data_IF_206347782030
#
_entry.id   IF_206347782030
#
_cell.length_a   1.000
_cell.length_b   1.000
_cell.length_c   1.000
_cell.angle_alpha   90.00
_cell.angle_beta   90.00
_cell.angle_gamma   90.00
#
_symmetry.space_group_name_H-M   'P 1'
#
loop_
_entity.id
_entity.type
_entity.pdbx_description
1 polymer ?
#
# COMPACT_ATOMS: atom_id res chain seq x y z
N UNK A 1 0.32 14.27 25.25
CA UNK A 1 1.05 13.63 24.47
C UNK A 1 0.24 12.56 23.44
N UNK A 2 -0.28 13.28 22.59
CA UNK A 2 -1.35 13.20 21.36
C UNK A 2 -1.85 11.76 20.85
N UNK A 3 -2.84 11.32 21.20
CA UNK A 3 -3.27 9.97 20.83
C UNK A 3 -3.73 9.98 19.23
N UNK A 4 -3.10 11.07 18.60
CA UNK A 4 -3.41 11.21 16.97
C UNK A 4 -2.65 10.78 15.82
N UNK A 5 -1.76 9.74 16.46
CA UNK A 5 -0.85 9.10 15.32
C UNK A 5 -1.05 7.03 15.61
N UNK A 6 -2.01 7.20 16.23
CA UNK A 6 -2.23 5.45 16.22
C UNK A 6 -2.63 5.25 14.93
N UNK A 7 -2.12 4.30 14.01
CA UNK A 7 -2.31 3.94 12.81
C UNK A 7 -2.77 2.35 13.01
N UNK A 8 -4.15 2.08 11.76
CA UNK A 8 -4.44 0.77 11.85
C UNK A 8 -3.19 -0.32 11.40
N UNK A 9 -2.77 -1.36 12.23
CA UNK A 9 -2.19 -2.69 12.00
C UNK A 9 -1.71 -2.75 10.30
N UNK A 10 -3.07 -2.99 9.47
CA UNK A 10 -3.09 -3.54 8.20
C UNK A 10 -2.11 -2.42 7.05
N UNK A 11 -2.71 -1.17 7.95
CA UNK A 11 -2.28 0.05 6.62
C UNK A 11 -0.45 0.82 7.20
N UNK A 12 -0.41 0.08 8.43
CA UNK A 12 1.04 0.17 8.83
C UNK A 12 2.19 -0.44 8.24
N UNK A 13 1.77 -2.26 8.14
CA UNK A 13 2.44 -3.21 7.35
C UNK A 13 2.44 -2.77 6.12
N UNK A 14 1.16 -2.30 5.82
CA UNK A 14 0.98 -1.57 4.11
C UNK A 14 2.08 -0.41 3.62
N UNK A 15 2.26 0.09 4.56
CA UNK A 15 3.21 1.45 4.33
C UNK A 15 4.61 1.51 4.53
N UNK A 16 4.95 0.20 5.15
CA UNK A 16 6.34 -0.39 5.34
C UNK A 16 6.62 -0.92 3.69
N UNK A 17 5.64 -1.08 2.94
CA UNK A 17 5.78 -1.61 1.66
C UNK A 17 5.93 -3.22 1.52
N UNK A 18 5.69 -4.47 2.51
CA UNK A 18 5.79 -5.43 2.78
C UNK A 18 4.40 -6.14 2.47
N UNK A 19 3.33 -5.65 2.43
CA UNK A 19 2.42 -6.83 1.80
C UNK A 19 1.36 -5.21 1.32
N UNK A 20 -0.07 -6.02 0.73
CA UNK A 20 -1.44 -5.12 0.27
C UNK A 20 -2.38 -5.16 2.00
N UNK A 21 -2.96 -3.71 2.24
CA UNK A 21 -3.83 -4.30 3.43
C UNK A 21 -4.59 -5.56 3.85
N UNK A 22 -5.09 -6.63 2.09
CA UNK A 22 -5.90 -7.40 2.28
C UNK A 22 -4.85 -8.76 2.89
N UNK A 23 -3.31 -8.48 2.32
CA UNK A 23 -2.62 -9.99 2.60
C UNK A 23 -2.30 -9.22 4.30
N UNK A 24 -2.14 -7.82 4.91
CA UNK A 24 -1.73 -7.96 6.14
C UNK A 24 -2.76 -8.40 6.96
N UNK A 25 -4.35 -8.44 6.64
CA UNK A 25 -5.23 -8.47 7.35
C UNK A 25 -5.07 -10.02 7.34
N UNK A 26 -4.67 -10.74 6.60
CA UNK A 26 -4.77 -12.52 6.35
C UNK A 26 -3.29 -13.06 7.02
N UNK A 27 -2.26 -11.63 7.51
CA UNK A 27 -1.27 -12.18 8.22
C UNK A 27 -1.57 -11.98 9.59
N UNK A 28 -1.98 -11.14 9.87
CA UNK A 28 -3.16 -10.38 11.49
C UNK A 28 -3.68 -11.76 11.74
N UNK A 29 -4.98 -12.25 10.83
CA UNK A 29 -5.76 -13.36 10.99
C UNK A 29 -4.73 -14.61 11.31
N UNK A 30 -3.38 -14.87 10.52
CA UNK A 30 -2.80 -16.23 10.75
C UNK A 30 -2.07 -15.80 12.15
N UNK A 31 -1.94 -14.87 13.23
CA UNK A 31 -1.32 -15.17 14.34
C UNK A 31 0.54 -14.74 13.73
N UNK A 32 0.68 -14.72 12.64
CA UNK A 32 1.96 -14.32 11.86
C UNK A 32 2.67 -12.87 12.35
N UNK A 33 2.03 -12.15 12.91
CA UNK A 33 2.42 -10.67 13.14
C UNK A 33 2.45 -10.78 14.39
N UNK A 34 2.91 -9.66 15.13
CA UNK A 34 3.46 -9.45 17.06
C UNK A 34 3.40 -8.16 16.64
N UNK A 35 2.88 -7.90 17.68
CA UNK A 35 3.30 -5.77 18.44
C UNK A 35 3.98 -6.03 19.58
N UNK A 36 5.21 -5.78 19.99
CA UNK A 36 5.97 -6.07 21.39
C UNK A 36 5.99 -7.36 21.95
N UNK A 37 6.13 -8.15 21.22
CA UNK A 37 6.46 -9.39 21.07
C UNK A 37 4.95 -10.45 21.44
N UNK A 38 3.54 -10.00 21.27
CA UNK A 38 2.20 -10.30 21.58
C UNK A 38 1.69 -10.55 19.86
N UNK A 39 0.88 -11.17 19.93
CA UNK A 39 -0.35 -11.48 18.81
C UNK A 39 -1.27 -10.81 19.32
N UNK A 40 -1.51 -9.05 18.02
CA UNK A 40 -2.53 -8.60 18.22
C UNK A 40 -3.66 -8.89 17.82
N UNK A 41 -4.78 -8.62 18.07
CA UNK A 41 -6.60 -8.86 17.21
C UNK A 41 -6.74 -7.84 16.32
N UNK A 42 -7.22 -8.43 15.69
CA UNK A 42 -8.45 -7.82 14.59
C UNK A 42 -8.66 -6.44 14.33
N UNK A 43 -7.99 -5.01 13.39
CA UNK A 43 -7.75 -3.79 14.34
C UNK A 43 -7.00 -2.84 15.26
N UNK A 44 -6.27 -3.52 15.42
CA UNK A 44 -5.48 -3.34 16.49
C UNK A 44 -4.75 -2.08 15.94
N UNK A 45 -4.31 -1.16 16.46
CA UNK A 45 -3.67 0.25 16.17
C UNK A 45 -2.30 -0.21 16.90
N UNK A 46 -1.39 0.57 15.97
CA UNK A 46 0.14 0.40 16.15
C UNK A 46 0.26 1.91 16.90
N UNK A 47 0.92 1.85 17.53
CA UNK A 47 1.63 3.74 18.61
C UNK A 47 2.83 3.72 17.61
N UNK A 48 3.14 5.07 17.45
CA UNK A 48 4.58 5.43 17.04
C UNK A 48 5.20 5.01 18.59
N UNK A 49 6.26 4.06 17.80
CA UNK A 49 7.40 3.06 19.19
C UNK A 49 7.42 1.75 19.37
N UNK A 50 6.13 1.38 18.79
CA UNK A 50 5.72 0.22 19.04
C UNK A 50 6.82 -0.70 18.03
N UNK A 51 7.29 -2.49 18.21
CA UNK A 51 8.07 -2.74 17.47
C UNK A 51 6.76 -3.95 16.87
N UNK A 52 6.41 -3.59 15.71
CA UNK A 52 5.93 -4.56 14.72
C UNK A 52 6.82 -5.71 13.58
N UNK A 53 6.57 -6.77 14.25
CA UNK A 53 7.45 -7.98 13.89
C UNK A 53 6.32 -8.96 12.62
N UNK A 54 6.79 -9.47 11.80
CA UNK A 54 6.02 -10.55 11.23
C UNK A 54 6.98 -11.64 10.78
N UNK A 55 6.63 -13.13 11.57
CA UNK A 55 7.52 -14.03 11.53
C UNK A 55 8.73 -13.82 11.94
N UNK A 56 8.82 -13.49 13.29
CA UNK A 56 9.89 -12.82 14.06
C UNK A 56 10.70 -11.89 13.18
N UNK A 57 10.78 -11.34 11.89
CA UNK A 57 11.43 -10.06 11.57
C UNK A 57 10.32 -8.78 11.77
N UNK A 58 11.47 -7.90 12.20
CA UNK A 58 11.09 -6.79 11.90
C UNK A 58 10.73 -5.36 11.05
N UNK A 59 9.77 -5.16 10.97
CA UNK A 59 9.09 -4.28 10.05
C UNK A 59 10.41 -3.15 9.82
N UNK A 60 10.85 -2.76 8.52
CA UNK A 60 11.77 -1.89 8.89
C UNK A 60 10.56 -0.56 8.65
N UNK A 61 11.11 0.38 8.42
CA UNK A 61 10.89 2.11 8.85
C UNK A 61 10.24 2.08 6.66
N UNK A 62 9.22 3.81 7.01
CA UNK A 62 8.57 3.65 5.96
C UNK A 62 9.61 4.10 4.88
N UNK A 63 9.24 3.56 3.63
CA UNK A 63 9.85 3.70 2.73
C UNK A 63 9.72 5.39 1.80
N UNK A 64 10.88 5.47 0.95
CA UNK A 64 10.80 7.12 0.81
C UNK A 64 9.35 6.91 -0.40
N UNK A 65 8.79 8.09 -0.03
CA UNK A 65 7.59 8.19 -0.74
C UNK A 65 8.03 8.24 -2.82
N UNK A 66 7.26 7.47 -3.36
CA UNK A 66 7.52 7.39 -4.78
C UNK A 66 6.52 8.11 -5.68
N UNK A 67 6.72 8.78 -6.77
CA UNK A 67 5.69 9.41 -7.26
C UNK A 67 6.24 9.28 -8.95
N UNK A 68 5.25 8.60 -9.39
CA UNK A 68 5.91 8.54 -10.91
C UNK A 68 4.11 9.12 -11.98
N UNK A 69 4.93 9.67 -12.59
CA UNK A 69 3.93 10.14 -14.00
C UNK A 69 4.17 9.55 -15.52
N UNK A 70 2.84 8.41 -15.53
CA UNK A 70 3.05 7.48 -16.92
C UNK A 70 2.01 7.75 -18.20
N UNK A 71 2.48 8.22 -19.06
CA UNK A 71 1.22 8.25 -20.13
C UNK A 71 1.41 7.13 -20.42
N UNK A 72 0.06 5.92 -20.17
CA UNK A 72 -0.56 5.24 -20.51
C UNK A 72 -0.82 4.75 -21.72
N UNK A 73 -0.19 3.70 -22.35
CA UNK A 73 0.01 3.34 -23.48
C UNK A 73 -1.81 1.90 -23.43
N UNK A 74 -2.57 1.95 -24.57
CA UNK A 74 -3.65 1.57 -24.82
C UNK A 74 -3.67 -0.14 -24.82
N UNK A 75 -4.42 -0.94 -24.36
CA UNK A 75 -4.19 -1.83 -24.02
C UNK A 75 -3.77 -2.30 -22.41
N UNK A 76 -3.01 -1.83 -21.79
CA UNK A 76 -2.52 -1.87 -20.21
C UNK A 76 -4.00 -2.07 -19.39
N UNK A 77 -3.64 -2.83 -18.41
CA UNK A 77 -5.09 -3.07 -17.72
C UNK A 77 -4.48 -2.22 -16.36
N UNK A 78 -4.97 -1.00 -15.44
CA UNK A 78 -4.69 -0.29 -14.13
C UNK A 78 -5.11 -1.54 -13.13
N UNK A 79 -4.18 -2.36 -12.99
CA UNK A 79 -4.36 -3.36 -11.82
C UNK A 79 -2.95 -3.80 -11.31
N UNK A 80 -3.01 -4.22 -10.06
CA UNK A 80 -1.85 -4.37 -9.06
C UNK A 80 -1.67 -6.22 -9.07
N UNK A 81 -2.89 -6.38 -9.44
CA UNK A 81 -2.47 -7.89 -9.27
C UNK A 81 -1.56 -8.69 -10.53
N UNK A 82 -0.84 -9.43 -10.21
CA UNK A 82 -0.18 -9.80 -10.93
C UNK A 82 -0.38 -11.28 -11.99
N UNK A 83 -1.49 -11.42 -11.58
CA UNK A 83 -2.05 -12.97 -12.35
C UNK A 83 -2.67 -12.27 -13.73
N UNK A 84 -3.17 -10.93 -14.02
CA UNK A 84 -3.39 -10.17 -15.21
C UNK A 84 -2.28 -9.92 -16.22
N UNK A 85 -2.35 -10.26 -17.10
CA UNK A 85 -1.52 -9.97 -18.30
C UNK A 85 -1.55 -8.65 -18.69
N UNK A 86 -0.78 -7.83 -18.73
CA UNK A 86 -0.33 -6.36 -19.06
C UNK A 86 -0.66 -5.43 -18.28
N UNK A 87 -0.66 -6.08 -16.85
CA UNK A 87 -1.23 -4.75 -15.66
C UNK A 87 -0.06 -3.74 -15.55
N UNK A 88 -0.40 -2.54 -15.64
CA UNK A 88 0.16 -1.06 -15.51
C UNK A 88 1.01 -1.16 -14.33
N UNK A 89 1.62 -2.61 -13.20
CA UNK A 89 2.62 -2.57 -12.53
C UNK A 89 4.18 -3.23 -13.27
N UNK A 90 3.31 -4.15 -13.83
CA UNK A 90 4.62 -4.98 -14.70
C UNK A 90 4.86 -4.21 -15.63
N UNK A 91 4.05 -3.69 -16.55
CA UNK A 91 4.97 -2.56 -17.42
C UNK A 91 5.57 -1.72 -16.75
N UNK A 92 5.33 -1.13 -15.84
CA UNK A 92 6.60 -0.18 -15.25
C UNK A 92 7.97 -0.93 -14.65
N UNK A 93 7.79 -2.12 -14.27
CA UNK A 93 8.49 -2.99 -14.04
C UNK A 93 9.57 -2.53 -12.36
N UNK A 94 8.77 -1.29 -11.71
CA UNK A 94 9.02 -0.79 -10.79
C UNK A 94 10.03 -1.84 -9.62
N UNK A 95 10.83 -1.50 -8.84
CA UNK A 95 11.28 -2.56 -7.96
C UNK A 95 10.35 -2.68 -6.55
N UNK A 96 10.27 -1.27 -6.44
CA UNK A 96 9.67 -0.83 -5.05
C UNK A 96 7.56 -1.19 -5.58
N UNK A 97 7.18 -1.93 -3.91
CA UNK A 97 5.81 -2.33 -4.29
C UNK A 97 4.80 -0.60 -5.16
N UNK A 98 4.66 -0.20 -6.14
CA UNK A 98 3.37 0.93 -6.25
C UNK A 98 2.54 0.56 -6.85
N UNK A 99 1.34 1.30 -7.05
CA UNK A 99 -0.08 1.48 -7.34
C UNK A 99 -0.77 2.39 -7.99
N UNK A 100 -1.31 2.31 -8.85
CA UNK A 100 -2.24 3.49 -9.74
C UNK A 100 -2.73 4.34 -9.07
N UNK A 101 -2.85 5.88 -9.32
CA UNK A 101 -3.63 6.87 -8.32
C UNK A 101 -5.00 6.99 -9.31
N UNK A 102 -5.77 6.23 -8.84
CA UNK A 102 -7.26 6.19 -9.71
C UNK A 102 -6.89 5.20 -10.93
N UNK A 103 -7.77 5.29 -11.95
CA UNK A 103 -7.95 4.00 -13.11
C UNK A 103 -8.35 4.97 -14.41
N UNK A 104 -7.68 4.17 -15.58
CA UNK A 104 -7.66 4.59 -16.62
C UNK A 104 -8.37 3.01 -17.29
N UNK A 105 -9.30 2.79 -17.86
CA UNK A 105 -9.62 1.97 -18.89
C UNK A 105 -8.87 1.15 -19.59
N UNK A 106 -9.16 -0.28 -19.94
CA UNK A 106 -7.66 -1.16 -20.85
C UNK A 106 -7.85 -0.07 -22.10
N UNK A 107 -8.97 0.10 -23.37
CA UNK A 107 -8.77 1.17 -23.92
C UNK A 107 -8.23 2.34 -24.32
N UNK A 108 -8.21 2.51 -22.94
CA UNK A 108 -7.59 4.32 -22.60
C UNK A 108 -6.35 4.38 -22.88
N UNK A 109 -5.67 5.32 -23.34
CA UNK A 109 -4.27 6.37 -22.79
C UNK A 109 -4.36 6.93 -22.42
N UNK A 110 -3.33 7.78 -21.86
CA UNK A 110 -3.01 9.08 -20.96
C UNK A 110 -2.57 9.21 -19.80
N UNK A 111 -2.71 9.88 -19.10
CA UNK A 111 -1.59 10.71 -17.68
C UNK A 111 -2.45 9.98 -16.91
N UNK A 112 -1.74 9.04 -16.09
CA UNK A 112 -1.90 8.31 -14.54
C UNK A 112 -0.73 8.17 -13.77
N UNK A 113 -0.89 8.63 -12.28
CA UNK A 113 -0.08 8.61 -11.50
C UNK A 113 0.28 6.98 -10.68
N UNK A 114 1.91 6.97 -10.46
CA UNK A 114 1.76 5.68 -9.40
C UNK A 114 2.75 6.10 -8.23
N UNK A 115 2.22 5.49 -7.19
CA UNK A 115 2.97 5.92 -5.82
C UNK A 115 2.85 4.68 -4.77
N UNK A 116 4.06 4.64 -4.29
CA UNK A 116 3.74 3.89 -2.77
C UNK A 116 2.98 3.90 -1.40
N UNK A 117 2.52 5.62 -1.89
CA UNK A 117 2.01 6.29 -0.87
C UNK A 117 0.27 6.18 -0.51
N UNK A 118 0.13 5.61 0.20
CA UNK A 118 -1.60 5.67 -0.34
C UNK A 118 -2.49 6.46 0.62
N UNK A 119 -1.73 7.47 1.23
CA UNK A 119 -2.34 8.53 1.73
C UNK A 119 -2.81 9.58 0.77
N UNK A 120 -1.89 9.73 -0.23
CA UNK A 120 -2.03 11.09 -1.63
C UNK A 120 -3.60 10.35 -1.82
N UNK A 121 -3.94 9.06 -2.08
CA UNK A 121 -4.84 8.94 -3.29
C UNK A 121 -6.05 8.92 -2.68
N UNK A 122 -6.00 9.14 -1.67
CA UNK A 122 -7.56 9.53 -1.21
C UNK A 122 -7.87 11.31 -1.49
N UNK A 123 -6.49 11.62 -1.27
CA UNK A 123 -6.38 13.28 -1.39
C UNK A 123 -6.52 14.14 -3.30
N UNK A 124 -6.08 12.93 -3.75
CA UNK A 124 -6.39 13.24 -4.94
C UNK A 124 -7.98 13.32 -5.88
N UNK A 125 -8.55 11.88 -5.57
CA UNK A 125 -9.52 11.32 -5.90
C UNK A 125 -10.57 11.53 -5.44
N UNK A 126 -11.19 12.43 -4.05
CA UNK A 126 -12.11 12.96 -3.24
C UNK A 126 -12.29 14.30 -4.54
N UNK A 127 -13.60 14.02 -5.11
CA UNK A 127 -14.05 14.46 -5.92
C UNK A 127 -14.76 16.79 -4.73
N UNK A 128 -14.57 15.93 -3.70
CA UNK A 128 -14.41 17.27 -2.77
C UNK A 128 -12.88 18.48 -2.00
N UNK A 129 -12.17 17.22 -3.33
CA UNK A 129 -10.82 18.49 -2.52
C UNK A 129 -11.34 19.83 -3.79
N UNK A 130 -11.63 20.89 -3.40
CA UNK A 130 -11.34 22.19 -3.97
C UNK A 130 -10.64 23.36 -3.00
#
# INVERSE_FOLDING_TARGET
>A
MSQENAKRLNKYISETGYCSRREADKLIDQGRVTINGKIPEMGTKVMPGDDVCIDNKPLKSKEKPIYIALNKPTGITCTTERDIPGNIVDFIGHKSRIFPIGRLDKPSDGLIFLTNDGDIVNKILRAGNS
#
